data_IF_005625710365
#
_entry.id   IF_005625710365
#
_cell.length_a   1.000
_cell.length_b   1.000
_cell.length_c   1.000
_cell.angle_alpha   90.00
_cell.angle_beta   90.00
_cell.angle_gamma   90.00
#
_symmetry.space_group_name_H-M   'P 1'
#
loop_
_entity.id
_entity.type
_entity.pdbx_description
1 polymer ?
#
# COMPACT_ATOMS: atom_id res chain seq x y z
N UNK A 1 -23.36 0.44 28.84
CA UNK A 1 -23.51 1.25 29.40
C UNK A 1 -22.61 1.83 28.59
N UNK A 2 -22.41 3.50 28.88
CA UNK A 2 -21.94 4.91 28.56
C UNK A 2 -20.53 4.11 29.71
N UNK A 3 -19.08 4.38 28.56
CA UNK A 3 -17.65 4.63 28.90
C UNK A 3 -17.74 6.16 29.82
N UNK A 4 -16.57 6.56 30.64
CA UNK A 4 -16.35 7.72 30.47
C UNK A 4 -14.84 8.12 30.07
N UNK A 5 -14.35 9.11 29.37
CA UNK A 5 -12.76 9.33 29.34
C UNK A 5 -12.45 10.66 30.06
N UNK A 6 -11.59 10.11 30.96
CA UNK A 6 -10.91 11.45 31.85
C UNK A 6 -9.63 11.79 31.42
N UNK A 7 -9.83 12.95 31.18
CA UNK A 7 -8.90 14.18 30.65
C UNK A 7 -8.09 15.07 31.90
N UNK A 8 -6.78 15.38 31.51
CA UNK A 8 -6.40 16.88 32.27
C UNK A 8 -7.14 17.99 32.04
N UNK A 9 -7.08 19.29 32.72
CA UNK A 9 -7.16 20.50 32.12
C UNK A 9 -6.54 20.92 30.95
N UNK A 10 -7.21 21.58 30.06
CA UNK A 10 -5.98 21.87 29.08
C UNK A 10 -5.27 23.01 29.36
N UNK A 11 -3.50 22.33 28.85
CA UNK A 11 -2.44 23.44 29.41
C UNK A 11 -2.58 22.83 30.69
N UNK A 12 -2.90 22.13 31.18
CA UNK A 12 -2.79 21.98 32.92
C UNK A 12 -2.19 20.27 33.24
N UNK A 13 -1.42 20.45 34.39
CA UNK A 13 -0.60 18.88 35.19
C UNK A 13 -1.67 18.03 35.01
N UNK A 14 -1.10 16.67 35.30
CA UNK A 14 -1.96 15.88 35.17
C UNK A 14 -2.26 15.22 37.33
N UNK A 15 -1.92 16.73 37.75
CA UNK A 15 -2.91 16.80 38.98
C UNK A 15 -4.31 16.72 38.99
N UNK A 16 -5.18 17.46 37.96
CA UNK A 16 -6.34 17.83 37.50
C UNK A 16 -7.08 16.23 37.61
N UNK A 17 -6.41 15.32 36.92
CA UNK A 17 -6.59 13.93 37.00
C UNK A 17 -7.01 13.23 38.25
N UNK A 18 -6.15 13.08 38.92
CA UNK A 18 -6.74 12.69 40.39
C UNK A 18 -7.95 12.89 41.09
N UNK A 19 -8.24 13.78 41.22
CA UNK A 19 -9.93 13.70 41.88
C UNK A 19 -10.83 13.52 40.42
N UNK A 20 -10.69 14.06 39.62
CA UNK A 20 -11.94 13.13 38.47
C UNK A 20 -11.48 12.02 38.28
N UNK A 21 -10.27 11.18 38.26
CA UNK A 21 -10.24 9.35 38.98
C UNK A 21 -10.92 9.13 40.03
N UNK A 22 -10.70 9.73 41.27
CA UNK A 22 -11.50 9.61 42.06
C UNK A 22 -13.04 9.14 42.10
N UNK A 23 -13.56 10.95 41.74
CA UNK A 23 -14.91 10.56 41.37
C UNK A 23 -15.25 9.43 40.68
N UNK A 24 -15.31 9.09 39.60
CA UNK A 24 -15.52 7.85 38.81
C UNK A 24 -15.52 6.84 39.58
N UNK A 25 -14.16 6.78 39.96
CA UNK A 25 -14.00 5.27 41.10
C UNK A 25 -15.46 4.96 41.98
N UNK A 26 -15.44 6.06 42.66
CA UNK A 26 -16.70 6.40 43.74
C UNK A 26 -17.68 5.84 43.17
N UNK A 27 -17.83 6.53 42.10
CA UNK A 27 -19.38 6.24 41.41
C UNK A 27 -19.34 4.95 40.18
N UNK A 28 -18.22 3.70 40.58
CA UNK A 28 -18.12 2.71 39.59
C UNK A 28 -18.03 2.78 38.57
N UNK A 29 -17.82 3.86 37.97
CA UNK A 29 -18.34 4.50 36.74
C UNK A 29 -16.79 3.38 35.71
N UNK A 30 -17.14 3.09 34.36
CA UNK A 30 -16.36 2.64 33.95
C UNK A 30 -15.69 4.03 33.08
N UNK A 31 -13.97 3.41 32.98
CA UNK A 31 -13.43 4.89 32.58
C UNK A 31 -12.28 4.14 31.70
N UNK A 32 -11.74 5.67 30.47
CA UNK A 32 -10.82 5.74 30.31
C UNK A 32 -9.55 6.92 30.52
N UNK A 33 -8.38 6.95 31.04
CA UNK A 33 -7.57 7.94 30.85
C UNK A 33 -7.04 8.22 29.61
N UNK A 34 -7.61 9.72 28.93
CA UNK A 34 -6.72 10.38 27.87
C UNK A 34 -6.01 11.42 28.19
N UNK A 35 -4.79 11.37 28.72
CA UNK A 35 -3.60 12.63 28.72
C UNK A 35 -3.77 13.54 27.83
N UNK A 36 -3.89 13.17 26.56
CA UNK A 36 -4.64 14.06 25.49
C UNK A 36 -2.88 14.41 24.73
N UNK A 37 -2.73 13.59 23.82
CA UNK A 37 -1.82 13.88 22.20
C UNK A 37 -1.89 15.54 22.16
N UNK A 38 -0.94 15.85 21.88
CA UNK A 38 -0.52 17.38 21.65
C UNK A 38 -0.48 17.31 20.29
N UNK A 39 -0.67 18.48 19.01
CA UNK A 39 -0.03 18.56 17.68
C UNK A 39 1.30 18.57 18.21
N UNK A 40 1.65 18.97 17.00
CA UNK A 40 3.60 19.50 16.71
C UNK A 40 3.64 20.56 16.82
N UNK A 41 4.19 21.46 17.61
CA UNK A 41 4.61 22.69 17.98
C UNK A 41 3.53 23.25 18.80
N UNK A 42 2.25 22.36 19.25
CA UNK A 42 1.54 22.76 20.91
C UNK A 42 1.99 21.86 21.96
N UNK A 43 3.38 21.18 21.81
CA UNK A 43 3.50 20.69 23.08
C UNK A 43 3.54 18.97 23.04
N UNK A 44 3.92 18.45 21.66
CA UNK A 44 3.89 17.05 21.55
C UNK A 44 4.65 16.52 22.01
N UNK A 45 5.46 16.26 22.25
CA UNK A 45 6.88 15.95 22.90
C UNK A 45 6.67 15.59 24.55
N UNK A 46 5.75 16.97 25.12
CA UNK A 46 5.79 16.82 26.74
C UNK A 46 4.20 16.18 26.43
N UNK A 47 3.89 15.72 25.68
CA UNK A 47 2.68 14.77 25.76
C UNK A 47 2.51 13.36 25.79
N UNK A 48 3.79 12.75 24.91
CA UNK A 48 4.30 11.51 25.09
C UNK A 48 4.54 11.25 26.10
N UNK A 49 6.09 12.57 27.29
CA UNK A 49 6.06 11.89 28.13
C UNK A 49 4.86 11.93 29.27
N UNK A 50 3.65 12.75 28.86
CA UNK A 50 2.54 12.92 29.98
C UNK A 50 1.70 11.26 30.03
N UNK A 51 1.96 10.79 28.90
CA UNK A 51 1.16 9.47 28.38
C UNK A 51 1.99 8.25 29.17
N UNK A 52 3.63 8.47 29.18
CA UNK A 52 4.10 7.46 29.69
C UNK A 52 4.37 7.46 31.54
N UNK A 53 4.04 9.02 31.83
CA UNK A 53 3.57 9.40 33.38
C UNK A 53 2.50 9.23 34.11
N UNK A 54 1.05 9.10 33.12
CA UNK A 54 -0.02 8.38 33.41
C UNK A 54 0.01 6.96 33.56
N UNK A 55 0.69 6.14 32.90
CA UNK A 55 0.84 4.93 32.82
C UNK A 55 1.44 4.21 34.22
N UNK A 56 2.97 5.12 34.52
CA UNK A 56 3.42 4.72 36.06
C UNK A 56 2.78 5.46 36.74
N UNK A 57 2.12 6.74 37.25
CA UNK A 57 0.94 6.79 38.56
C UNK A 57 -0.32 5.76 38.20
N UNK A 58 -0.59 5.42 37.74
CA UNK A 58 -1.98 4.70 37.24
C UNK A 58 -1.67 3.26 36.41
N UNK A 59 -1.03 2.36 36.95
CA UNK A 59 -0.12 1.12 36.01
C UNK A 59 -1.65 0.23 35.61
N UNK A 60 -2.78 -0.13 36.06
CA UNK A 60 -4.07 -0.73 36.04
C UNK A 60 -4.86 0.14 35.15
N UNK A 61 -4.74 1.38 34.79
CA UNK A 61 -5.57 2.02 34.28
C UNK A 61 -5.81 1.63 32.89
N UNK A 62 -7.24 1.92 31.98
CA UNK A 62 -7.46 1.56 30.80
C UNK A 62 -7.00 3.28 30.44
N UNK A 63 -6.32 3.18 28.99
CA UNK A 63 -6.05 4.43 28.53
C UNK A 63 -6.29 4.22 27.22
N UNK A 64 -6.33 5.52 26.42
CA UNK A 64 -6.41 5.71 25.30
C UNK A 64 -6.33 7.27 24.84
N UNK A 65 -5.54 7.14 23.44
CA UNK A 65 -4.75 8.06 22.65
C UNK A 65 -5.38 8.59 21.56
N UNK A 66 -5.53 9.59 21.57
CA UNK A 66 -6.29 10.60 20.37
C UNK A 66 -5.10 10.87 18.77
N UNK A 67 -4.83 9.72 17.98
CA UNK A 67 -3.80 9.78 17.38
C UNK A 67 -4.50 11.11 16.28
N UNK A 68 -5.76 11.05 15.76
CA UNK A 68 -5.82 12.18 14.89
C UNK A 68 -5.47 13.53 14.79
N UNK A 69 -5.34 13.51 16.47
CA UNK A 69 -4.81 15.28 16.89
C UNK A 69 -3.34 15.17 16.16
N UNK A 70 -2.83 14.18 15.58
CA UNK A 70 -1.24 14.73 15.28
C UNK A 70 -1.51 14.22 14.07
N UNK A 71 -2.26 12.68 13.44
CA UNK A 71 -2.28 12.67 11.63
C UNK A 71 -3.53 14.06 10.76
N UNK A 72 -4.40 14.48 11.69
CA UNK A 72 -4.85 14.96 10.66
C UNK A 72 -4.46 17.08 10.96
N UNK A 73 -3.18 17.13 11.69
CA UNK A 73 -2.70 18.61 12.04
C UNK A 73 -1.64 18.81 11.17
N UNK A 74 -0.87 17.20 10.79
CA UNK A 74 0.53 17.61 10.37
C UNK A 74 0.55 16.82 8.78
N UNK A 75 0.42 17.79 7.95
CA UNK A 75 0.65 18.01 6.26
C UNK A 75 1.98 16.68 6.01
N UNK A 76 1.62 15.51 6.45
CA UNK A 76 2.24 14.68 6.17
C UNK A 76 1.76 13.33 5.53
N UNK A 77 2.17 12.15 5.02
CA UNK A 77 1.35 11.17 4.90
C UNK A 77 1.21 9.80 6.31
N UNK A 78 0.13 9.99 6.37
CA UNK A 78 -0.25 9.29 8.09
C UNK A 78 0.16 8.10 8.60
N UNK A 79 0.92 7.22 7.31
CA UNK A 79 1.12 5.83 7.64
C UNK A 79 2.69 5.76 8.83
N UNK A 80 3.56 6.44 8.70
CA UNK A 80 4.55 6.73 9.34
C UNK A 80 4.26 7.00 10.94
N UNK A 81 3.66 8.03 10.80
CA UNK A 81 2.59 8.52 12.06
C UNK A 81 1.92 7.68 13.03
N UNK A 82 1.41 7.06 12.40
CA UNK A 82 0.08 5.38 12.98
C UNK A 82 1.15 4.74 12.95
N UNK A 83 1.96 4.48 12.60
CA UNK A 83 3.07 3.32 13.03
C UNK A 83 3.95 3.42 14.64
N UNK A 84 4.26 5.03 14.18
CA UNK A 84 4.90 5.10 15.54
C UNK A 84 3.77 5.48 16.90
N UNK A 85 2.99 6.11 16.80
CA UNK A 85 1.82 6.11 17.64
C UNK A 85 1.53 4.82 18.51
N UNK A 86 0.83 3.79 17.55
CA UNK A 86 0.63 2.83 17.65
C UNK A 86 1.95 2.07 18.78
N UNK A 87 3.00 2.04 18.26
CA UNK A 87 4.24 1.48 19.08
C UNK A 87 4.20 1.57 20.34
N UNK A 88 4.42 2.70 20.70
CA UNK A 88 4.16 3.95 21.72
C UNK A 88 2.57 3.37 22.35
N UNK A 89 2.14 3.14 22.04
CA UNK A 89 0.54 2.34 22.70
C UNK A 89 0.62 1.54 22.77
N UNK A 90 1.56 0.56 22.14
CA UNK A 90 2.11 -0.77 22.35
C UNK A 90 2.62 -1.39 23.73
N UNK A 91 4.19 0.35 23.73
CA UNK A 91 4.59 -0.33 24.81
C UNK A 91 4.06 0.22 26.21
N UNK A 92 3.08 0.99 26.15
CA UNK A 92 2.48 1.74 27.35
C UNK A 92 1.30 0.77 27.50
N UNK A 93 0.95 -0.68 26.60
CA UNK A 93 -0.32 -1.20 27.14
C UNK A 93 -1.43 -0.36 26.41
N UNK A 94 -1.64 0.78 25.87
CA UNK A 94 -2.78 1.83 25.74
C UNK A 94 -3.58 0.58 24.34
N UNK A 95 -4.64 0.56 24.75
CA UNK A 95 -5.95 -0.27 24.14
C UNK A 95 -6.74 0.22 23.38
N UNK A 96 -7.26 1.60 23.34
CA UNK A 96 -7.85 2.36 22.62
C UNK A 96 -7.31 3.48 22.30
N UNK A 97 -7.58 4.21 20.80
CA UNK A 97 -7.15 4.78 20.02
C UNK A 97 -7.90 5.56 19.58
N UNK A 98 -8.15 6.89 19.10
CA UNK A 98 -8.92 7.46 18.43
C UNK A 98 -8.48 8.43 17.01
N UNK A 99 -9.16 7.65 16.19
CA UNK A 99 -8.73 8.09 15.16
C UNK A 99 -9.70 8.84 13.57
N UNK A 100 -9.28 9.29 12.69
CA UNK A 100 -9.73 10.18 12.45
C UNK A 100 -9.38 10.08 10.44
N UNK A 101 -10.47 9.93 9.26
CA UNK A 101 -10.06 9.79 7.90
C UNK A 101 -10.22 11.04 7.32
N UNK A 102 -10.64 12.30 7.88
CA UNK A 102 -11.27 13.67 7.69
C UNK A 102 -10.34 14.41 6.28
N UNK A 103 -9.18 14.81 6.08
CA UNK A 103 -7.97 15.06 5.84
C UNK A 103 -7.40 13.92 4.71
N UNK A 104 -7.14 14.67 3.36
CA UNK A 104 -6.63 13.44 2.15
C UNK A 104 -5.42 12.71 2.55
N UNK A 105 -4.51 12.99 3.16
CA UNK A 105 -3.53 12.56 3.69
C UNK A 105 -3.21 11.35 5.32
N UNK A 106 -4.29 11.73 5.22
CA UNK A 106 -4.78 10.32 6.92
C UNK A 106 -5.90 9.57 5.80
N UNK A 107 -6.27 10.06 4.81
CA UNK A 107 -7.07 8.47 4.30
C UNK A 107 -6.48 7.47 4.28
N UNK A 108 -7.14 6.22 5.23
CA UNK A 108 -6.50 5.06 5.27
C UNK A 108 -5.92 4.69 6.53
N UNK A 109 -5.95 5.61 7.41
CA UNK A 109 -5.59 5.81 8.66
C UNK A 109 -6.20 4.76 9.74
N UNK A 110 -7.10 4.10 9.39
CA UNK A 110 -8.01 3.11 10.05
C UNK A 110 -7.51 1.91 9.85
N UNK A 111 -7.21 1.64 8.46
CA UNK A 111 -6.26 0.42 8.04
C UNK A 111 -4.99 0.57 8.25
N UNK A 112 -4.40 1.25 8.13
CA UNK A 112 -2.52 1.63 8.40
C UNK A 112 -2.70 1.34 9.91
N UNK A 113 -3.25 1.71 11.06
CA UNK A 113 -3.69 1.22 12.59
C UNK A 113 -3.52 -0.02 12.97
N UNK A 114 -4.74 -0.39 11.87
CA UNK A 114 -5.12 -1.86 12.09
C UNK A 114 -3.60 -2.86 11.63
N UNK A 115 -3.07 -2.69 10.75
CA UNK A 115 -1.74 -3.26 9.99
C UNK A 115 -0.71 -3.16 11.74
N UNK A 116 -0.48 -1.62 11.69
CA UNK A 116 0.48 -1.29 12.25
C UNK A 116 0.45 -1.61 13.84
N UNK A 117 -1.25 -1.83 14.63
CA UNK A 117 -1.13 -2.98 15.86
C UNK A 117 -0.85 -3.85 15.88
N UNK A 118 -0.65 -4.68 14.96
CA UNK A 118 -0.55 -6.15 14.53
C UNK A 118 1.14 -6.29 14.69
N UNK A 119 1.53 -5.39 14.20
CA UNK A 119 3.50 -5.62 13.70
C UNK A 119 3.88 -5.26 15.02
N UNK A 120 3.47 -4.28 15.27
CA UNK A 120 4.11 -3.41 16.76
C UNK A 120 3.71 -4.55 18.20
N UNK A 121 2.23 -5.12 18.15
CA UNK A 121 1.98 -6.04 18.83
C UNK A 121 3.18 -7.28 18.89
N UNK A 122 3.29 -7.65 17.79
CA UNK A 122 4.61 -8.84 17.66
C UNK A 122 6.17 -8.45 18.17
N UNK A 123 6.47 -6.98 17.91
CA UNK A 123 7.36 -6.32 18.13
C UNK A 123 7.81 -6.39 19.68
N UNK A 124 6.79 -5.78 20.33
CA UNK A 124 6.77 -5.75 21.88
C UNK A 124 6.97 -6.99 22.33
N UNK A 125 6.00 -7.73 22.31
CA UNK A 125 5.71 -9.21 22.67
C UNK A 125 6.87 -9.86 22.66
N UNK A 126 7.45 -10.17 21.44
CA UNK A 126 8.67 -10.75 20.88
C UNK A 126 9.88 -10.34 21.62
N UNK A 127 9.46 -8.90 21.60
CA UNK A 127 11.04 -8.34 22.36
C UNK A 127 12.37 -8.41 20.92
N UNK A 128 11.44 -7.80 20.15
CA UNK A 128 12.33 -7.93 18.43
C UNK A 128 11.66 -6.26 17.98
N UNK A 129 12.99 -6.79 16.48
CA UNK A 129 12.46 -5.08 15.52
C UNK A 129 11.18 -5.71 14.78
N UNK A 130 10.61 -4.70 14.04
CA UNK A 130 9.01 -4.97 13.18
C UNK A 130 10.12 -5.05 12.06
N UNK A 131 11.06 -5.56 11.48
CA UNK A 131 11.63 -5.57 9.84
C UNK A 131 11.34 -6.71 10.09
N UNK A 132 11.03 -6.78 8.41
CA UNK A 132 11.22 -7.88 8.08
C UNK A 132 9.73 -9.09 7.99
N UNK A 133 8.97 -8.70 8.81
CA UNK A 133 7.64 -9.29 9.20
C UNK A 133 6.70 -8.84 8.54
N UNK A 134 6.11 -7.92 8.49
CA UNK A 134 4.83 -7.29 7.84
C UNK A 134 5.21 -6.12 7.20
N UNK A 135 5.22 -6.07 5.23
CA UNK A 135 5.69 -4.43 5.12
C UNK A 135 4.75 -3.89 3.95
N UNK A 136 3.17 -4.41 4.58
CA UNK A 136 2.12 -3.54 4.31
C UNK A 136 1.92 -2.15 4.84
N UNK A 137 3.28 -1.42 5.74
CA UNK A 137 2.99 -0.04 6.04
C UNK A 137 4.19 0.52 4.77
N UNK A 138 4.77 0.12 3.89
CA UNK A 138 5.88 0.65 3.29
C UNK A 138 5.11 0.50 1.75
N UNK A 139 4.46 1.80 1.60
CA UNK A 139 3.93 2.19 0.70
C UNK A 139 4.42 2.64 -0.50
N UNK A 140 5.07 3.90 -1.01
CA UNK A 140 5.42 4.73 -1.44
C UNK A 140 7.19 4.27 -2.29
N UNK A 141 7.96 3.33 -1.44
CA UNK A 141 8.92 2.88 -1.53
C UNK A 141 8.87 1.13 -1.54
N UNK A 142 9.42 0.28 -1.93
CA UNK A 142 9.75 -0.96 -1.83
C UNK A 142 10.32 -1.19 -0.50
N UNK A 143 9.98 -2.26 0.08
CA UNK A 143 10.82 -3.14 1.06
C UNK A 143 12.20 -3.62 0.52
N UNK A 144 12.52 -4.29 -0.58
CA UNK A 144 13.51 -4.22 -1.08
C UNK A 144 13.47 -3.89 -2.79
N UNK A 145 14.55 -3.54 -2.72
CA UNK A 145 14.58 -3.13 -4.70
C UNK A 145 16.01 -4.01 -5.03
N UNK A 146 15.48 -5.19 -6.31
CA UNK A 146 15.67 -5.64 -7.34
C UNK A 146 16.64 -4.87 -7.88
N UNK A 147 18.29 -4.92 -7.99
CA UNK A 147 18.45 -4.46 -9.25
C UNK A 147 19.21 -5.25 -10.45
N UNK A 148 19.18 -5.02 -11.47
CA UNK A 148 19.77 -5.99 -12.04
C UNK A 148 21.28 -5.23 -13.16
N UNK A 149 21.80 -5.91 -13.23
CA UNK A 149 23.14 -5.65 -14.30
C UNK A 149 23.20 -5.68 -15.55
N UNK A 150 23.47 -4.74 -16.17
CA UNK A 150 23.59 -4.52 -17.74
C UNK A 150 23.84 -6.07 -18.00
N UNK A 151 25.14 -7.20 -17.38
CA UNK A 151 25.06 -8.39 -18.14
C UNK A 151 24.25 -9.25 -17.96
N UNK A 152 23.66 -9.17 -16.99
CA UNK A 152 22.38 -10.10 -16.53
C UNK A 152 21.11 -9.68 -17.54
N UNK A 153 20.90 -8.37 -17.79
CA UNK A 153 19.80 -8.34 -18.86
C UNK A 153 20.23 -8.74 -20.62
N UNK A 154 21.49 -8.51 -20.69
CA UNK A 154 21.77 -9.52 -21.60
C UNK A 154 21.86 -10.89 -22.02
N UNK A 155 22.10 -11.30 -20.65
CA UNK A 155 22.08 -12.61 -20.74
C UNK A 155 20.68 -13.08 -21.18
N UNK A 156 19.70 -12.54 -20.11
CA UNK A 156 18.34 -12.65 -20.61
C UNK A 156 17.76 -12.08 -22.02
N UNK A 157 18.49 -11.24 -22.29
CA UNK A 157 18.31 -10.80 -23.60
C UNK A 157 18.91 -12.21 -25.27
N UNK A 158 19.83 -12.23 -24.69
CA UNK A 158 20.23 -13.21 -25.60
C UNK A 158 19.45 -14.96 -25.48
N UNK A 159 18.73 -15.28 -24.40
CA UNK A 159 17.31 -16.43 -24.03
C UNK A 159 16.54 -16.14 -24.67
N UNK A 160 16.15 -14.98 -25.33
CA UNK A 160 15.07 -14.71 -26.35
C UNK A 160 15.42 -14.81 -27.56
N UNK A 161 14.27 -15.82 -27.89
CA UNK A 161 13.93 -15.78 -29.62
C UNK A 161 12.64 -15.27 -30.31
N UNK A 162 11.51 -14.57 -29.32
CA UNK A 162 10.78 -13.61 -29.70
C UNK A 162 10.67 -12.49 -30.22
N UNK A 163 10.12 -12.08 -30.79
CA UNK A 163 10.25 -10.54 -31.08
C UNK A 163 9.40 -9.80 -29.97
N UNK A 164 8.96 -10.16 -29.29
CA UNK A 164 8.00 -9.14 -27.79
C UNK A 164 9.11 -8.65 -27.15
N UNK A 165 8.89 -7.29 -26.69
CA UNK A 165 9.73 -7.05 -25.76
C UNK A 165 9.31 -6.75 -24.03
N UNK A 166 10.53 -6.84 -23.18
CA UNK A 166 10.86 -7.20 -21.88
C UNK A 166 10.96 -5.94 -21.14
N UNK A 167 10.28 -5.36 -20.64
CA UNK A 167 10.57 -4.54 -19.56
C UNK A 167 11.19 -4.29 -18.38
N UNK A 168 12.20 -3.57 -17.74
CA UNK A 168 12.53 -4.00 -16.68
C UNK A 168 12.70 -2.41 -15.97
N UNK A 169 12.94 -2.36 -14.55
CA UNK A 169 13.52 -0.44 -14.14
C UNK A 169 13.92 -0.91 -12.97
N UNK A 170 14.78 -0.15 -12.28
CA UNK A 170 15.59 0.23 -11.33
C UNK A 170 15.70 1.41 -10.96
N UNK A 171 16.12 1.67 -9.60
CA UNK A 171 16.69 3.12 -9.60
C UNK A 171 17.49 4.05 -10.52
N UNK A 172 18.12 3.32 -11.61
CA UNK A 172 18.89 3.97 -12.26
C UNK A 172 18.92 4.07 -13.55
N UNK A 173 17.59 3.30 -14.09
CA UNK A 173 17.34 3.63 -15.52
C UNK A 173 16.04 1.81 -15.72
N UNK A 174 15.46 2.66 -16.85
CA UNK A 174 14.44 1.57 -17.83
C UNK A 174 15.24 0.49 -19.02
N UNK A 175 15.32 -0.53 -19.22
CA UNK A 175 15.62 -0.90 -19.64
C UNK A 175 14.65 -2.28 -20.68
N UNK A 176 14.87 -2.14 -22.40
CA UNK A 176 13.70 -2.48 -22.77
C UNK A 176 14.59 -3.64 -23.69
N UNK A 177 14.37 -4.62 -24.19
CA UNK A 177 14.74 -5.24 -24.78
C UNK A 177 13.83 -6.87 -25.62
N UNK A 178 14.21 -7.24 -26.63
CA UNK A 178 14.27 -8.43 -27.23
C UNK A 178 15.17 -9.09 -27.83
N UNK A 179 14.81 -10.12 -28.59
CA UNK A 179 15.53 -11.05 -29.23
C UNK A 179 16.63 -9.53 -30.59
N UNK A 180 16.20 -9.27 -30.57
CA UNK A 180 17.02 -7.78 -31.95
C UNK A 180 17.43 -6.95 -31.13
N UNK A 181 16.71 -5.87 -30.28
CA UNK A 181 17.19 -4.97 -29.71
C UNK A 181 17.14 -4.55 -28.28
N UNK A 182 17.90 -3.90 -27.88
CA UNK A 182 18.58 -3.70 -26.27
C UNK A 182 18.52 -2.10 -26.05
N UNK A 183 17.59 -1.60 -25.65
CA UNK A 183 17.52 0.34 -24.87
C UNK A 183 17.54 0.07 -24.02
N UNK A 184 18.05 1.58 -23.25
CA UNK A 184 18.61 1.35 -21.71
C UNK A 184 18.76 3.38 -21.78
N UNK A 185 18.13 3.74 -20.97
CA UNK A 185 17.54 4.78 -20.54
C UNK A 185 16.60 5.02 -19.07
N UNK A 186 17.06 6.33 -19.12
CA UNK A 186 15.51 7.64 -18.11
C UNK A 186 14.20 7.94 -19.22
N UNK A 187 13.97 8.41 -19.94
CA UNK A 187 13.19 9.01 -20.88
C UNK A 187 12.35 8.25 -21.76
N UNK A 188 11.11 8.05 -21.39
CA UNK A 188 10.35 6.79 -21.68
C UNK A 188 9.93 7.19 -23.43
N UNK A 189 9.78 8.87 -24.07
CA UNK A 189 9.87 9.08 -24.95
C UNK A 189 11.28 8.60 -26.28
N UNK A 190 12.20 8.73 -25.56
CA UNK A 190 13.32 8.29 -26.27
C UNK A 190 13.65 6.46 -26.00
N UNK A 191 13.27 6.01 -25.14
CA UNK A 191 13.20 4.70 -25.03
C UNK A 191 12.08 4.12 -25.83
N UNK A 192 10.49 5.01 -26.16
CA UNK A 192 9.64 4.32 -26.92
C UNK A 192 10.22 4.22 -28.64
N UNK A 193 10.76 6.06 -29.11
CA UNK A 193 11.24 6.25 -30.25
C UNK A 193 12.13 5.09 -30.86
N UNK A 194 12.52 4.43 -30.08
CA UNK A 194 13.92 3.70 -30.57
C UNK A 194 13.61 2.33 -30.37
N UNK A 195 12.65 1.90 -30.47
CA UNK A 195 12.04 0.34 -30.05
C UNK A 195 10.89 0.39 -31.89
N UNK A 196 10.93 1.34 -32.13
CA UNK A 196 9.83 1.26 -33.66
C UNK A 196 9.01 0.69 -34.13
N UNK A 197 8.41 0.67 -33.02
CA UNK A 197 6.75 0.15 -33.06
C UNK A 197 5.67 1.14 -33.88
N UNK A 198 5.39 0.66 -34.48
CA UNK A 198 4.10 1.34 -35.00
C UNK A 198 2.94 1.13 -35.16
N UNK A 199 2.78 -0.28 -34.77
CA UNK A 199 1.40 -0.96 -34.74
C UNK A 199 0.52 0.17 -33.33
N UNK A 200 -0.43 0.56 -33.59
CA UNK A 200 -1.73 1.16 -32.52
C UNK A 200 -1.71 0.62 -31.29
N UNK A 201 -1.98 -0.68 -31.16
CA UNK A 201 -2.58 -1.97 -30.11
C UNK A 201 -1.16 -2.06 -28.98
N UNK A 202 -0.22 -2.20 -29.70
CA UNK A 202 1.23 -2.44 -29.31
C UNK A 202 2.00 -1.21 -28.62
N UNK A 203 2.10 -0.24 -29.58
CA UNK A 203 2.39 0.73 -28.94
C UNK A 203 1.14 1.77 -27.70
N UNK A 204 0.08 1.20 -27.47
CA UNK A 204 -0.34 1.67 -26.36
C UNK A 204 0.03 0.98 -25.49
N UNK A 205 0.24 -0.60 -25.65
CA UNK A 205 0.34 -1.32 -24.34
C UNK A 205 2.06 -1.32 -23.64
N UNK A 206 2.96 -0.74 -25.16
CA UNK A 206 3.97 -0.49 -24.53
C UNK A 206 4.75 0.86 -23.60
N UNK A 207 3.38 2.01 -24.56
CA UNK A 207 2.81 2.86 -23.59
C UNK A 207 2.67 2.97 -21.83
N UNK A 208 2.11 1.87 -21.82
CA UNK A 208 1.33 1.85 -20.14
C UNK A 208 2.42 1.01 -19.38
N UNK A 209 3.06 0.07 -19.85
CA UNK A 209 3.81 -0.48 -19.61
C UNK A 209 5.70 0.49 -19.12
N UNK A 210 5.46 1.37 -20.25
CA UNK A 210 6.96 2.24 -20.32
C UNK A 210 6.30 3.38 -18.66
N UNK A 211 4.95 3.61 -18.80
CA UNK A 211 4.99 4.33 -17.75
C UNK A 211 4.67 3.89 -16.66
N UNK A 212 4.22 2.48 -16.25
CA UNK A 212 4.64 2.13 -14.87
C UNK A 212 6.51 1.72 -14.61
N UNK A 213 7.08 1.87 -15.42
CA UNK A 213 8.20 1.52 -15.39
C UNK A 213 9.07 2.51 -14.75
N UNK A 214 8.90 4.27 -15.99
CA UNK A 214 9.01 5.52 -15.36
C UNK A 214 8.77 5.51 -13.77
N UNK A 215 7.44 5.80 -13.47
CA UNK A 215 6.87 5.59 -12.03
C UNK A 215 7.49 4.88 -10.93
N UNK A 216 7.93 3.82 -11.10
CA UNK A 216 8.59 2.35 -10.43
C UNK A 216 10.08 3.31 -9.98
N UNK A 217 10.98 3.45 -11.10
CA UNK A 217 12.00 4.41 -11.31
C UNK A 217 12.43 5.74 -10.52
N UNK A 218 11.48 6.51 -10.96
CA UNK A 218 10.83 8.03 -9.86
C UNK A 218 10.56 7.88 -8.20
N UNK A 219 10.33 6.26 -7.94
CA UNK A 219 9.84 6.10 -6.70
C UNK A 219 10.67 5.54 -5.98
N UNK A 220 11.66 5.21 -6.50
CA UNK A 220 12.92 4.17 -6.27
C UNK A 220 11.95 2.72 -5.88
N UNK A 221 10.91 1.94 -6.81
CA UNK A 221 10.38 0.66 -6.86
C UNK A 221 11.37 -0.04 -7.55
N UNK A 222 10.98 -1.15 -7.85
CA UNK A 222 11.51 -2.35 -8.81
C UNK A 222 10.43 -2.85 -9.46
N UNK A 223 10.61 -2.65 -10.90
CA UNK A 223 9.51 -3.00 -12.10
C UNK A 223 9.93 -4.57 -13.11
N UNK A 224 9.10 -5.08 -13.24
CA UNK A 224 8.98 -6.19 -14.93
C UNK A 224 7.99 -6.11 -15.38
N UNK A 225 7.92 -6.15 -16.62
CA UNK A 225 6.93 -6.00 -17.22
C UNK A 225 5.92 -6.89 -16.42
N UNK A 226 4.57 -6.70 -17.13
CA UNK A 226 3.41 -7.42 -16.65
C UNK A 226 3.31 -7.26 -14.88
N UNK A 227 4.39 -6.94 -14.42
CA UNK A 227 3.88 -6.93 -12.85
C UNK A 227 3.31 -5.78 -12.58
N UNK A 228 2.87 -6.03 -11.03
CA UNK A 228 1.31 -4.83 -10.21
C UNK A 228 2.94 -4.14 -9.44
N UNK A 229 2.76 -3.09 -9.38
CA UNK A 229 3.78 -1.96 -8.34
C UNK A 229 3.13 -2.04 -7.15
N UNK A 230 3.94 -2.40 -6.19
CA UNK A 230 3.85 -2.67 -4.79
C UNK A 230 3.63 -1.32 -3.78
N UNK A 231 2.33 -1.33 -3.44
CA UNK A 231 1.84 -0.07 -2.70
C UNK A 231 1.20 -0.68 -0.63
N UNK A 232 1.83 -1.58 -0.62
CA UNK A 232 1.74 -2.01 0.81
C UNK A 232 0.53 -2.31 0.74
N UNK A 233 -0.23 -1.78 1.73
CA UNK A 233 -1.66 -2.01 1.64
C UNK A 233 -2.85 -1.38 0.72
N UNK A 234 -2.34 -0.60 0.19
CA UNK A 234 -2.54 0.13 -0.63
C UNK A 234 -2.39 -1.10 -2.05
N UNK A 235 -1.68 -2.08 -1.98
CA UNK A 235 -1.70 -2.57 -3.74
C UNK A 235 -3.11 -3.20 -3.40
N UNK A 236 -3.72 -3.42 -4.88
CA UNK A 236 -5.27 -3.45 -4.91
C UNK A 236 -5.04 -5.49 -4.83
N UNK A 237 -6.17 -5.86 -4.41
CA UNK A 237 -5.96 -7.63 -4.74
C UNK A 237 -5.54 -7.69 -5.75
N UNK A 238 -4.50 -8.57 -6.53
CA UNK A 238 -4.70 -9.14 -7.78
C UNK A 238 -6.21 -9.49 -8.37
N UNK A 239 -6.32 -8.92 -9.14
CA UNK A 239 -7.76 -8.41 -9.86
C UNK A 239 -7.10 -10.37 -10.70
N UNK A 240 -7.87 -11.37 -10.40
CA UNK A 240 -7.41 -12.65 -11.31
C UNK A 240 -7.34 -11.76 -12.49
N UNK A 241 -6.50 -11.98 -13.22
CA UNK A 241 -6.13 -11.52 -14.78
C UNK A 241 -7.26 -12.51 -15.24
N UNK A 242 -8.30 -11.61 -15.39
CA UNK A 242 -9.44 -12.23 -16.89
C UNK A 242 -9.20 -12.35 -17.42
N UNK A 243 -8.21 -11.95 -18.21
CA UNK A 243 -7.36 -11.59 -19.33
C UNK A 243 -8.01 -13.22 -20.00
N UNK A 244 -9.79 -13.07 -20.75
CA UNK A 244 -9.59 -14.00 -21.82
C UNK A 244 -8.90 -13.96 -22.79
N UNK A 245 -7.50 -14.70 -22.77
CA UNK A 245 -6.88 -14.75 -23.62
C UNK A 245 -7.89 -15.25 -25.38
N UNK A 246 -8.17 -14.91 -25.83
CA UNK A 246 -9.21 -15.00 -27.20
C UNK A 246 -8.20 -15.59 -27.81
N UNK A 247 -8.28 -16.63 -27.68
CA UNK A 247 -7.42 -17.74 -28.29
C UNK A 247 -7.61 -17.92 -29.72
N UNK A 248 -6.52 -17.86 -30.37
CA UNK A 248 -6.86 -18.09 -32.17
C UNK A 248 -7.71 -18.56 -32.41
N UNK A 249 -8.33 -19.06 -32.10
CA UNK A 249 -9.36 -20.16 -32.39
C UNK A 249 -10.81 -19.35 -32.29
N UNK A 250 -10.92 -18.50 -31.17
CA UNK A 250 -12.45 -17.59 -30.78
C UNK A 250 -12.18 -17.08 -31.96
N UNK A 251 -11.34 -16.17 -32.20
CA UNK A 251 -11.08 -14.96 -33.13
C UNK A 251 -11.85 -15.62 -34.51
N UNK A 252 -11.61 -17.12 -34.77
CA UNK A 252 -12.19 -17.35 -36.73
C UNK A 252 -13.22 -17.76 -35.88
N UNK A 253 -14.46 -17.64 -35.51
CA UNK A 253 -15.55 -17.91 -35.10
C UNK A 253 -16.41 -16.54 -35.17
N UNK A 254 -16.12 -15.09 -35.21
CA UNK A 254 -16.62 -14.05 -35.47
C UNK A 254 -16.22 -13.31 -36.78
N UNK A 255 -16.18 -13.87 -38.00
CA UNK A 255 -15.35 -13.54 -38.82
C UNK A 255 -16.98 -13.64 -40.47
N UNK A 256 -17.63 -13.03 -40.27
CA UNK A 256 -19.03 -12.76 -40.81
C UNK A 256 -18.45 -13.52 -42.52
N UNK A 257 -17.68 -13.32 -42.95
CA UNK A 257 -16.94 -13.39 -44.19
C UNK A 257 -16.90 -14.73 -44.85
N UNK A 258 -17.04 -16.00 -44.29
CA UNK A 258 -16.93 -17.42 -44.82
C UNK A 258 -18.09 -18.20 -44.50
N UNK A 259 -19.29 -17.58 -45.71
CA UNK A 259 -20.47 -17.84 -45.62
C UNK A 259 -21.19 -17.68 -47.47
N UNK A 260 -20.40 -18.21 -47.65
CA UNK A 260 -21.18 -18.43 -49.17
C UNK A 260 -20.65 -19.91 -50.56
N UNK A 261 -21.25 -20.72 -50.37
CA UNK A 261 -21.28 -21.49 -51.51
C UNK A 261 -21.74 -23.02 -51.20
N UNK A 262 -22.84 -23.33 -52.04
CA UNK A 262 -23.30 -24.98 -52.59
C UNK A 262 -23.76 -25.62 -51.61
N UNK A 263 -25.26 -25.66 -52.03
CA UNK A 263 -26.55 -26.53 -52.79
C UNK A 263 -26.33 -27.78 -53.45
N UNK A 264 -27.40 -28.05 -53.26
CA UNK A 264 -28.15 -29.34 -53.75
C UNK A 264 -28.27 -30.82 -52.74
N UNK A 265 -29.71 -31.20 -52.50
CA UNK A 265 -30.14 -31.83 -53.45
C UNK A 265 -30.94 -33.37 -52.69
N UNK A 266 -32.33 -33.27 -52.52
CA UNK A 266 -33.04 -34.67 -52.55
C UNK A 266 -32.70 -35.38 -51.61
N UNK A 267 -33.69 -36.16 -50.46
CA UNK A 267 -34.89 -36.78 -51.14
C UNK A 267 -35.35 -37.47 -50.13
N UNK A 268 -36.99 -37.00 -50.08
CA UNK A 268 -37.60 -38.15 -49.84
C UNK A 268 -37.55 -39.58 -48.89
N UNK A 269 -38.26 -39.84 -47.83
CA UNK A 269 -39.30 -40.64 -47.58
C UNK A 269 -39.78 -41.37 -46.30
N UNK A 270 -41.08 -40.68 -45.43
CA UNK A 270 -41.83 -41.38 -45.42
C UNK A 270 -41.66 -42.51 -44.35
N UNK A 271 -42.66 -42.27 -43.13
CA UNK A 271 -43.79 -43.22 -42.46
C UNK A 271 -42.80 -43.78 -41.17
N UNK A 272 -43.46 -43.44 -39.95
CA UNK A 272 -44.65 -44.00 -39.24
C UNK A 272 -44.79 -43.06 -37.84
#
# INVERSE_FOLDING_TARGET
GARWVAIPDLGGTLDTLQPTIAKLEAWGAPYLIDPILEPIGLGFTASIERYAEVRRRWPKAEMMMGIGNLTELTAADSTGVNALLVAICQELGIRAVLTTEVIPWARGAVREIDVARRLMHYAVTGRTIPKGVDDRLVTVKDPAVLTYSEAELRELQAAITDPNYRIFADREAITVFNSERFVRGTDIHDIFAQLGVTEPSHAFYLGKELAKASLAMALGKTYRQEGQLAWGYLTPPEERAGHVRLTHAERSRDDPSTGSGSSQSRSRSERR
#
